data_IF_295144170347
#
_entry.id   IF_295144170347
#
_cell.length_a   1.000
_cell.length_b   1.000
_cell.length_c   1.000
_cell.angle_alpha   90.00
_cell.angle_beta   90.00
_cell.angle_gamma   90.00
#
_symmetry.space_group_name_H-M   'P 1'
#
loop_
_entity.id
_entity.type
_entity.pdbx_description
1 polymer ?
#
# COMPACT_ATOMS: atom_id res chain seq x y z
N UNK A 1 -3.60 -3.26 7.86
CA UNK A 1 -4.41 -4.85 7.98
C UNK A 1 -3.13 -5.59 8.80
N UNK A 2 -3.85 -6.52 9.57
CA UNK A 2 -3.63 -7.54 10.11
C UNK A 2 -4.01 -8.69 10.04
N UNK A 3 -2.93 -9.69 8.90
CA UNK A 3 -3.68 -11.02 8.24
C UNK A 3 -3.04 -12.39 8.88
N UNK A 4 -4.07 -12.70 9.18
CA UNK A 4 -3.69 -14.49 10.13
C UNK A 4 -4.23 -15.37 8.98
N UNK A 5 -3.28 -16.76 9.01
CA UNK A 5 -3.61 -17.92 8.03
C UNK A 5 -2.59 -19.22 8.41
N UNK A 6 -2.99 -20.14 8.44
CA UNK A 6 -1.85 -21.35 8.54
C UNK A 6 -1.64 -21.73 7.22
N UNK A 7 -0.49 -22.30 6.86
CA UNK A 7 0.09 -22.65 5.65
C UNK A 7 0.93 -23.85 5.82
N UNK A 8 0.39 -24.82 4.67
CA UNK A 8 1.57 -25.83 4.61
C UNK A 8 2.23 -25.77 3.82
N UNK A 9 3.88 -25.43 4.20
CA UNK A 9 4.58 -25.73 3.70
C UNK A 9 5.95 -26.64 3.62
N UNK A 10 6.54 -27.35 2.81
CA UNK A 10 6.96 -27.93 2.70
C UNK A 10 9.15 -27.87 2.88
N UNK A 11 9.69 -29.04 3.26
CA UNK A 11 10.96 -28.70 3.55
C UNK A 11 11.55 -28.21 1.75
N UNK A 12 12.36 -27.11 1.70
CA UNK A 12 12.53 -26.73 0.95
C UNK A 12 11.90 -25.29 -0.14
N UNK A 13 11.01 -25.19 0.22
CA UNK A 13 10.08 -23.92 -0.26
C UNK A 13 10.82 -22.62 0.46
N UNK A 14 10.42 -21.89 -0.57
CA UNK A 14 11.60 -20.63 -0.51
C UNK A 14 10.10 -19.31 -0.06
N UNK A 15 10.15 -18.62 0.66
CA UNK A 15 9.53 -18.00 0.97
C UNK A 15 10.29 -16.01 0.70
N UNK A 16 9.91 -15.40 -0.40
CA UNK A 16 10.02 -14.37 -0.08
C UNK A 16 9.57 -13.40 0.48
N UNK A 17 9.82 -12.60 1.67
CA UNK A 17 9.58 -11.57 2.59
C UNK A 17 9.67 -10.18 2.59
N UNK A 18 8.69 -9.11 2.38
CA UNK A 18 8.45 -7.91 2.36
C UNK A 18 7.64 -7.08 3.39
N UNK A 19 8.67 -6.58 4.06
CA UNK A 19 8.09 -5.92 5.70
C UNK A 19 7.56 -4.54 5.33
N UNK A 20 6.42 -3.88 5.14
CA UNK A 20 6.25 -2.34 5.00
C UNK A 20 6.79 -1.00 5.97
N UNK A 21 7.05 -0.67 5.49
CA UNK A 21 7.53 0.62 6.10
C UNK A 21 6.20 1.96 6.45
N UNK A 22 6.09 2.58 7.44
CA UNK A 22 4.95 3.25 7.87
C UNK A 22 5.98 4.69 6.16
N UNK A 23 4.83 5.31 5.92
CA UNK A 23 5.36 6.54 4.79
C UNK A 23 5.87 7.75 5.68
N UNK A 24 6.87 8.41 5.17
CA UNK A 24 7.18 9.50 5.35
C UNK A 24 5.98 10.55 6.04
N UNK A 25 5.66 11.36 7.01
CA UNK A 25 4.93 12.21 7.72
C UNK A 25 5.42 13.41 7.41
N UNK A 26 4.60 14.21 6.25
CA UNK A 26 4.99 15.53 5.92
C UNK A 26 3.22 16.30 5.72
N UNK A 27 3.51 17.63 5.30
CA UNK A 27 2.18 18.54 5.45
C UNK A 27 1.51 17.62 4.04
N UNK A 28 2.15 17.03 3.30
CA UNK A 28 1.32 16.04 2.13
C UNK A 28 1.90 14.35 2.46
N UNK A 29 1.00 13.45 3.34
CA UNK A 29 1.92 12.45 3.43
C UNK A 29 1.24 11.76 2.49
N UNK A 30 2.29 10.51 2.26
CA UNK A 30 2.37 9.14 1.18
C UNK A 30 1.39 8.07 1.96
N UNK A 31 1.42 7.10 1.43
CA UNK A 31 0.64 6.02 2.21
C UNK A 31 1.95 4.99 2.21
N UNK A 32 1.10 4.14 3.35
CA UNK A 32 1.89 3.13 4.04
C UNK A 32 1.97 1.95 2.96
N UNK A 33 3.16 1.14 3.22
CA UNK A 33 3.68 -0.02 2.61
C UNK A 33 2.97 -1.45 2.95
N UNK A 34 2.45 -2.00 1.83
CA UNK A 34 2.26 -3.33 2.00
C UNK A 34 2.75 -4.62 2.83
N UNK A 35 2.75 -5.07 3.59
CA UNK A 35 3.27 -6.85 4.10
C UNK A 35 3.20 -7.53 3.30
N UNK A 36 4.11 -8.38 2.51
CA UNK A 36 3.97 -9.32 1.68
C UNK A 36 4.48 -10.48 2.58
N UNK A 37 4.19 -11.60 2.29
CA UNK A 37 4.92 -13.06 2.46
C UNK A 37 4.09 -13.79 1.11
N UNK A 38 5.41 -14.28 0.59
CA UNK A 38 4.91 -15.10 -0.86
C UNK A 38 6.02 -16.20 -1.23
N UNK A 39 5.54 -17.37 -1.50
CA UNK A 39 6.31 -18.68 -2.05
C UNK A 39 6.95 -18.00 -3.66
N UNK A 40 8.59 -18.56 -3.62
CA UNK A 40 9.17 -18.73 -4.95
C UNK A 40 10.50 -18.81 -4.78
N UNK A 41 11.22 -18.78 -6.00
CA UNK A 41 12.69 -18.86 -6.16
C UNK A 41 13.10 -17.20 -5.97
N UNK A 42 12.32 -16.16 -6.46
CA UNK A 42 12.57 -14.84 -6.37
C UNK A 42 11.48 -14.45 -5.85
N UNK A 43 11.11 -12.77 -5.78
CA UNK A 43 9.86 -11.82 -5.27
C UNK A 43 9.26 -11.47 -7.20
N UNK A 44 9.95 -11.24 -8.53
CA UNK A 44 9.63 -11.31 -9.62
C UNK A 44 8.51 -12.46 -9.63
N UNK A 45 8.79 -13.69 -9.48
CA UNK A 45 8.06 -15.04 -10.05
C UNK A 45 7.05 -15.63 -9.01
N UNK A 46 7.18 -14.73 -7.62
CA UNK A 46 6.48 -15.54 -6.50
C UNK A 46 5.10 -15.31 -6.43
N UNK A 47 4.45 -16.07 -5.47
CA UNK A 47 3.03 -17.07 -5.50
C UNK A 47 2.81 -16.34 -3.74
N UNK A 48 1.79 -14.90 -4.04
CA UNK A 48 1.60 -14.39 -2.89
C UNK A 48 0.61 -15.58 -1.90
N UNK A 49 1.09 -15.78 -0.63
CA UNK A 49 0.48 -16.51 0.52
C UNK A 49 -0.62 -15.46 1.09
N UNK A 50 0.46 -14.41 1.60
CA UNK A 50 -0.72 -13.74 2.73
C UNK A 50 -0.14 -12.56 2.50
N UNK A 51 -0.73 -11.45 2.09
CA UNK A 51 -0.33 -9.97 2.25
C UNK A 51 -1.12 -9.04 2.98
N UNK A 52 -0.93 -8.24 3.95
CA UNK A 52 -1.52 -7.21 4.93
C UNK A 52 -1.07 -5.69 3.82
N UNK A 53 -2.32 -4.95 3.66
CA UNK A 53 -2.21 -4.18 2.78
C UNK A 53 -2.22 -3.25 4.01
N UNK A 54 -1.03 -1.78 3.71
CA UNK A 54 -0.67 -0.93 3.70
C UNK A 54 -1.85 0.48 4.49
N UNK A 55 -1.83 0.97 5.39
CA UNK A 55 -2.73 2.48 5.02
C UNK A 55 -2.52 3.34 4.13
N UNK A 56 -3.40 3.82 3.38
CA UNK A 56 -3.36 5.39 2.63
C UNK A 56 -2.98 6.44 3.71
N UNK A 57 -3.51 7.83 3.25
CA UNK A 57 -3.06 8.79 4.39
C UNK A 57 -4.28 9.85 3.80
N UNK A 58 -4.29 10.99 4.81
CA UNK A 58 -5.05 12.33 4.36
C UNK A 58 -4.20 13.56 4.73
N UNK A 59 -4.70 14.79 4.22
CA UNK A 59 -3.84 16.05 4.02
C UNK A 59 -4.01 16.50 5.73
N UNK A 60 -2.57 16.91 6.01
CA UNK A 60 -2.52 17.39 7.36
C UNK A 60 -3.48 18.58 8.03
N UNK A 61 -4.29 19.35 7.22
CA UNK A 61 -5.14 20.27 7.17
C UNK A 61 -6.37 19.89 6.84
N UNK A 62 -6.43 18.45 6.78
CA UNK A 62 -8.01 17.80 6.50
C UNK A 62 -8.22 16.91 7.43
N UNK A 63 -9.22 16.82 8.44
CA UNK A 63 -9.46 15.73 9.10
C UNK A 63 -10.09 14.66 8.40
N UNK A 64 -9.35 13.53 8.51
CA UNK A 64 -10.26 12.26 8.10
C UNK A 64 -11.40 11.96 9.11
N UNK A 65 -11.85 12.76 9.91
CA UNK A 65 -13.14 12.79 10.44
C UNK A 65 -14.61 12.01 9.66
N UNK A 66 -15.15 10.86 9.85
CA UNK A 66 -15.65 10.14 9.16
C UNK A 66 -15.87 9.37 7.67
N UNK A 67 -14.46 9.44 7.90
CA UNK A 67 -13.61 8.68 6.62
C UNK A 67 -12.62 7.63 6.94
N UNK A 68 -12.02 7.74 8.10
CA UNK A 68 -10.98 6.71 8.94
C UNK A 68 -10.64 5.24 8.66
N UNK A 69 -12.34 4.64 7.91
CA UNK A 69 -11.86 3.16 7.06
C UNK A 69 -11.63 3.06 5.96
N UNK A 70 -11.66 4.13 5.50
CA UNK A 70 -11.30 4.41 3.98
C UNK A 70 -9.64 4.17 4.06
N UNK A 71 -8.90 4.79 4.57
CA UNK A 71 -7.65 5.06 5.40
C UNK A 71 -7.11 3.72 5.66
N UNK A 72 -7.52 2.82 6.22
CA UNK A 72 -7.42 1.44 6.82
C UNK A 72 -6.64 0.63 5.53
N UNK A 73 -5.30 -0.28 5.64
CA UNK A 73 -5.84 -1.08 4.81
C UNK A 73 -6.73 -2.19 5.34
N UNK A 74 -7.56 -2.51 4.29
CA UNK A 74 -8.31 -3.28 4.61
C UNK A 74 -8.25 -5.11 4.13
N UNK A 75 -9.23 -5.94 4.46
CA UNK A 75 -9.23 -7.89 4.33
C UNK A 75 -9.51 -7.61 2.93
N UNK A 76 -10.07 -7.04 2.07
CA UNK A 76 -10.65 -7.67 1.14
C UNK A 76 -9.05 -7.53 -0.19
N UNK A 77 -9.46 -7.87 -1.34
CA UNK A 77 -8.26 -7.88 -2.52
C UNK A 77 -8.16 -6.88 -3.20
N UNK A 78 -9.21 -5.88 -3.26
CA UNK A 78 -9.22 -4.50 -3.75
C UNK A 78 -8.65 -3.87 -3.24
N UNK A 79 -7.75 -2.61 -3.26
CA UNK A 79 -7.62 -1.61 -2.57
C UNK A 79 -8.61 -0.68 -2.32
N UNK A 80 -8.71 0.55 -1.63
CA UNK A 80 -9.97 1.63 -1.80
C UNK A 80 -9.99 2.28 -2.50
N UNK A 81 -11.10 2.49 -2.92
CA UNK A 81 -11.28 3.82 -4.04
C UNK A 81 -12.09 5.30 -2.85
N UNK A 82 -10.86 6.03 -3.06
CA UNK A 82 -11.45 7.73 -2.67
C UNK A 82 -11.86 8.53 -3.89
N UNK A 83 -10.91 9.12 -4.57
CA UNK A 83 -11.19 10.11 -5.57
C UNK A 83 -10.55 9.15 -6.76
N UNK A 84 -9.54 8.49 -6.95
CA UNK A 84 -8.88 7.77 -7.62
C UNK A 84 -9.13 6.25 -7.63
N UNK A 85 -9.69 5.50 -8.76
CA UNK A 85 -9.89 3.53 -8.67
C UNK A 85 -8.58 3.15 -7.84
N UNK A 86 -9.10 2.11 -6.41
CA UNK A 86 -8.35 1.26 -5.87
C UNK A 86 -7.91 0.14 -7.08
N UNK A 87 -6.70 -0.57 -7.20
CA UNK A 87 -6.20 -1.49 -7.56
C UNK A 87 -7.45 -2.17 -7.60
N UNK A 88 -7.34 -3.59 -8.24
CA UNK A 88 -7.89 -5.11 -8.32
C UNK A 88 -7.21 -6.08 -8.50
N UNK A 89 -7.04 -7.45 -8.44
CA UNK A 89 -6.39 -8.18 -8.99
C UNK A 89 -5.06 -8.39 -9.10
N UNK A 90 -3.93 -7.92 -7.59
CA UNK A 90 -2.40 -7.90 -7.97
C UNK A 90 -2.54 -6.41 -8.40
N UNK A 91 -3.25 -5.32 -8.94
CA UNK A 91 -2.78 -3.75 -9.78
C UNK A 91 -2.54 -2.87 -8.50
N UNK A 92 -2.11 -2.05 -9.26
CA UNK A 92 -1.64 -0.71 -8.35
C UNK A 92 -2.82 -0.05 -8.37
N UNK A 93 -3.30 1.12 -7.42
CA UNK A 93 -4.32 2.00 -7.42
C UNK A 93 -4.00 3.73 -8.38
N UNK A 94 -5.41 4.11 -8.61
CA UNK A 94 -5.19 5.08 -10.05
C UNK A 94 -4.44 6.45 -9.41
N UNK A 95 -4.07 7.26 -10.03
CA UNK A 95 -3.83 9.00 -9.41
C UNK A 95 -4.26 9.90 -10.81
N UNK A 96 -4.02 11.12 -10.58
CA UNK A 96 -4.12 12.42 -11.53
C UNK A 96 -2.72 11.60 -12.26
N UNK A 97 -2.69 12.18 -14.12
CA UNK A 97 -1.19 12.03 -14.44
C UNK A 97 -0.94 13.65 -14.73
N UNK A 98 -1.56 14.85 -14.42
CA UNK A 98 -1.57 16.04 -15.13
C UNK A 98 -1.32 16.95 -14.13
N UNK A 99 -2.15 17.03 -13.03
CA UNK A 99 -2.01 17.34 -11.60
C UNK A 99 -0.74 16.85 -10.36
N UNK A 100 -0.41 18.01 -9.67
CA UNK A 100 0.46 17.21 -8.01
C UNK A 100 -0.12 16.56 -7.90
N UNK A 101 -1.02 15.96 -7.46
CA UNK A 101 -1.65 14.96 -6.95
C UNK A 101 -0.86 14.07 -5.83
N UNK A 102 -1.85 12.76 -5.37
CA UNK A 102 -1.13 12.10 -4.73
C UNK A 102 -0.84 10.53 -5.79
N UNK A 103 0.39 10.22 -5.59
CA UNK A 103 0.29 8.70 -5.79
C UNK A 103 -0.42 7.29 -5.55
N UNK A 104 -1.13 6.69 -6.31
CA UNK A 104 -1.58 5.67 -6.27
C UNK A 104 -0.80 4.43 -5.50
N UNK A 105 -1.12 3.79 -4.36
CA UNK A 105 -0.17 2.66 -4.04
C UNK A 105 -0.22 1.09 -4.79
N UNK A 106 0.62 1.03 -4.90
CA UNK A 106 1.08 -0.37 -5.71
C UNK A 106 0.57 -2.04 -5.49
N UNK A 107 0.63 -2.82 -6.34
CA UNK A 107 -0.24 -3.84 -5.77
C UNK A 107 1.30 -4.87 -5.77
N UNK A 108 0.32 -6.42 -5.82
CA UNK A 108 1.02 -7.55 -5.37
C UNK A 108 1.95 -7.35 -7.01
N UNK A 109 1.47 -7.26 -8.35
CA UNK A 109 1.87 -7.20 -9.54
C UNK A 109 2.16 -6.03 -10.21
N UNK A 110 1.15 -5.19 -10.33
CA UNK A 110 0.90 -3.73 -11.13
C UNK A 110 1.69 -2.39 -9.84
N UNK A 111 2.58 -1.60 -10.34
CA UNK A 111 2.95 -0.67 -9.90
C UNK A 111 1.91 0.42 -9.93
N UNK A 112 2.02 1.29 -9.13
CA UNK A 112 0.83 2.54 -8.52
C UNK A 112 1.16 3.51 -9.44
N UNK A 113 -0.01 4.00 -10.14
CA UNK A 113 -0.19 5.67 -10.65
C UNK A 113 0.33 6.48 -10.49
N UNK A 114 0.83 7.10 -10.90
CA UNK A 114 1.01 8.64 -10.41
C UNK A 114 1.12 9.85 -11.39
N UNK A 115 1.22 11.28 -10.88
CA UNK A 115 1.49 12.58 -12.11
C UNK A 115 2.55 12.25 -12.43
N UNK A 116 2.31 12.46 -14.22
CA UNK A 116 3.60 12.50 -15.20
C UNK A 116 4.27 13.85 -15.13
N UNK A 117 4.52 14.33 -13.76
CA UNK A 117 5.33 15.90 -13.49
C UNK A 117 6.75 15.14 -13.64
N UNK A 118 7.59 16.34 -13.52
CA UNK A 118 8.92 16.82 -12.71
C UNK A 118 8.90 15.89 -11.54
N UNK A 119 9.66 15.10 -10.45
CA UNK A 119 10.08 14.99 -9.47
C UNK A 119 9.15 13.71 -8.94
N UNK A 120 8.16 12.96 -9.58
CA UNK A 120 7.58 12.07 -9.35
C UNK A 120 8.21 10.95 -9.94
N UNK A 121 8.04 9.91 -8.75
CA UNK A 121 8.26 8.38 -9.06
C UNK A 121 7.71 7.30 -8.49
N UNK A 122 7.06 6.24 -9.44
CA UNK A 122 6.43 4.95 -9.08
C UNK A 122 6.22 4.72 -7.62
N UNK A 123 5.29 4.49 -6.94
CA UNK A 123 5.41 3.12 -6.19
C UNK A 123 5.26 1.72 -6.49
N UNK A 124 6.57 0.79 -6.64
CA UNK A 124 6.63 -0.39 -7.31
C UNK A 124 6.12 -1.45 -6.64
N UNK A 125 5.12 -2.30 -7.04
CA UNK A 125 4.95 -3.47 -6.95
C UNK A 125 5.99 -4.26 -6.32
N UNK A 126 5.38 -5.36 -5.19
CA UNK A 126 6.02 -6.49 -4.93
C UNK A 126 7.39 -7.03 -5.80
N UNK A 127 6.47 -7.48 -6.54
CA UNK A 127 7.25 -8.10 -7.72
C UNK A 127 8.33 -6.88 -8.49
N UNK A 128 8.13 -5.86 -8.22
CA UNK A 128 9.04 -4.71 -9.09
C UNK A 128 10.03 -4.38 -8.04
N UNK A 129 10.00 -5.08 -6.46
CA UNK A 129 11.10 -4.87 -5.46
C UNK A 129 10.09 -3.88 -4.20
N UNK A 130 8.76 -3.85 -4.66
CA UNK A 130 8.26 -2.68 -3.70
C UNK A 130 8.97 -1.20 -3.05
N UNK A 131 9.63 -0.68 -3.68
CA UNK A 131 9.54 0.68 -3.60
C UNK A 131 8.81 1.67 -3.47
N UNK A 132 8.10 2.38 -2.45
CA UNK A 132 7.73 3.65 -2.28
C UNK A 132 7.96 4.11 -3.64
N UNK A 133 6.20 5.37 -3.78
CA UNK A 133 6.49 6.37 -4.61
C UNK A 133 7.21 7.72 -3.63
N UNK A 134 8.09 8.64 -4.86
CA UNK A 134 8.19 9.18 -4.08
C UNK A 134 7.88 10.87 -5.27
N UNK A 135 7.56 12.06 -4.70
CA UNK A 135 7.77 13.14 -5.09
C UNK A 135 8.69 14.17 -4.59
N UNK A 136 9.37 14.55 -5.34
CA UNK A 136 10.30 16.05 -5.20
C UNK A 136 9.85 17.04 -6.00
N UNK A 137 9.13 18.42 -4.56
CA UNK A 137 9.11 19.63 -5.34
C UNK A 137 10.28 20.83 -5.24
N UNK A 138 11.17 19.94 -4.36
CA UNK A 138 12.46 20.87 -4.09
C UNK A 138 13.66 19.88 -3.22
N UNK A 139 14.39 20.55 -3.72
CA UNK A 139 15.87 19.77 -2.24
C UNK A 139 15.82 19.97 -1.10
N UNK A 140 14.34 20.46 -0.70
CA UNK A 140 13.64 20.71 0.82
C UNK A 140 12.46 20.41 1.60
N UNK A 141 12.12 19.63 0.14
CA UNK A 141 10.37 19.24 -0.17
C UNK A 141 10.53 17.98 -0.96
N UNK A 142 10.63 16.85 0.30
CA UNK A 142 10.06 15.16 -0.64
C UNK A 142 9.15 15.02 -0.15
N UNK A 143 7.84 13.90 -0.57
CA UNK A 143 7.33 13.40 0.16
C UNK A 143 7.41 12.02 -0.54
N UNK A 144 7.11 10.55 0.24
CA UNK A 144 7.62 9.64 0.22
C UNK A 144 6.04 8.59 0.98
N UNK A 145 6.02 7.79 -0.03
CA UNK A 145 5.39 6.49 0.50
C UNK A 145 6.09 5.26 1.06
N UNK A 146 5.48 4.63 1.90
CA UNK A 146 6.10 3.50 2.75
C UNK A 146 7.39 2.76 1.36
N UNK A 147 7.64 1.36 1.99
CA UNK A 147 8.83 0.66 1.01
C UNK A 147 7.10 -0.44 1.41
N UNK A 148 7.58 -1.40 0.63
CA UNK A 148 6.00 -2.26 0.63
C UNK A 148 4.50 -1.50 -0.52
N UNK A 149 5.11 -0.94 -1.22
CA UNK A 149 4.18 -0.04 -2.62
C UNK A 149 3.79 0.81 -2.10
N UNK A 150 4.05 2.04 -0.85
CA UNK A 150 3.12 3.00 -0.64
C UNK A 150 2.91 4.51 -1.76
N UNK A 151 2.16 5.06 -2.14
CA UNK A 151 2.02 6.17 -2.77
C UNK A 151 2.67 7.17 -2.50
N UNK A 152 3.17 7.74 -3.26
CA UNK A 152 3.77 9.18 -2.61
C UNK A 152 2.68 10.47 -2.19
N UNK A 153 3.00 11.33 -1.35
CA UNK A 153 1.91 12.60 -1.44
C UNK A 153 2.36 13.12 -2.43
N UNK A 154 1.46 14.50 -2.67
CA UNK A 154 1.88 15.49 -4.05
C UNK A 154 1.66 16.88 -3.41
N UNK A 155 1.94 18.01 -3.80
CA UNK A 155 1.62 18.92 -3.75
C UNK A 155 0.78 19.57 -3.13
N UNK A 156 -0.55 19.15 -3.94
CA UNK A 156 -1.87 18.92 -3.42
C UNK A 156 -2.69 17.60 -2.91
N UNK A 157 -2.18 16.65 -2.53
CA UNK A 157 -2.66 15.17 -2.89
C UNK A 157 -2.14 14.31 -1.67
N UNK A 158 -2.61 12.96 -1.93
CA UNK A 158 -2.29 12.03 -0.71
C UNK A 158 -2.04 10.76 -1.21
N UNK A 159 -0.80 9.89 -0.65
CA UNK A 159 -0.59 8.54 -1.32
C UNK A 159 -1.50 7.73 -1.27
N UNK A 160 -1.62 6.57 -1.95
CA UNK A 160 -2.37 5.41 -1.57
C UNK A 160 -1.74 4.33 -0.72
N UNK A 161 -2.37 3.27 -0.49
CA UNK A 161 -1.63 2.66 0.61
C UNK A 161 -1.22 1.51 -0.33
N UNK A 162 0.31 0.71 -0.24
CA UNK A 162 0.43 -0.50 -0.92
C UNK A 162 -0.08 -1.63 -0.40
N UNK A 163 -0.08 -3.06 -1.19
CA UNK A 163 -0.75 -3.74 -0.52
C UNK A 163 -1.08 -5.20 -1.53
N UNK A 164 -2.07 -6.16 -1.82
CA UNK A 164 -1.93 -7.34 -2.24
C UNK A 164 -2.91 -6.79 -3.99
N UNK A 165 -3.56 -5.28 -3.41
CA UNK A 165 -3.95 -4.15 -4.84
C UNK A 165 -3.65 -2.84 -4.28
N UNK A 166 -3.24 -2.39 -4.46
CA UNK A 166 -2.58 -0.34 -4.34
C UNK A 166 -4.25 0.32 -4.24
N UNK A 167 -4.25 1.04 -3.18
CA UNK A 167 -5.06 1.82 -2.96
C UNK A 167 -4.69 3.05 -3.58
N UNK A 168 -6.18 3.23 -4.06
CA UNK A 168 -6.15 4.90 -4.91
C UNK A 168 -5.69 6.07 -4.44
N UNK A 169 -4.81 7.23 -4.99
CA UNK A 169 -4.62 8.07 -4.45
C UNK A 169 -5.92 9.40 -4.12
N UNK A 170 -5.38 10.42 -3.22
CA UNK A 170 -6.30 11.39 -3.03
C UNK A 170 -5.97 12.80 -3.93
N UNK A 171 -6.79 13.62 -3.96
CA UNK A 171 -7.08 14.66 -4.75
C UNK A 171 -6.86 16.20 -3.86
N UNK A 172 -6.80 17.47 -4.27
CA UNK A 172 -7.01 18.36 -3.79
C UNK A 172 -8.61 18.92 -2.67
N UNK A 173 -9.07 18.15 -3.53
CA UNK A 173 -11.03 18.41 -2.75
C UNK A 173 -11.02 18.22 -1.33
N UNK A 174 -11.97 18.66 -0.72
CA UNK A 174 -12.15 18.38 0.82
C UNK A 174 -13.15 16.95 0.94
N UNK A 175 -13.34 16.82 2.07
CA UNK A 175 -14.20 15.54 2.46
C UNK A 175 -13.68 14.07 1.45
N UNK A 176 -13.81 13.29 1.09
CA UNK A 176 -13.94 11.85 0.59
C UNK A 176 -12.49 12.20 -0.11
N UNK A 177 -12.33 13.14 -0.80
CA UNK A 177 -11.04 13.18 -1.97
C UNK A 177 -10.01 14.15 -1.44
N UNK A 178 -10.01 14.35 -0.26
CA UNK A 178 -8.47 14.67 0.40
C UNK A 178 -7.64 13.31 1.48
N UNK A 179 -8.23 12.09 0.93
CA UNK A 179 -7.77 10.86 1.64
C UNK A 179 -6.88 10.01 0.15
N UNK A 180 -6.03 9.75 0.87
CA UNK A 180 -6.17 8.18 -0.30
C UNK A 180 -6.26 7.06 0.79
N UNK A 181 -6.41 5.85 -0.68
CA UNK A 181 -7.44 4.83 0.10
C UNK A 181 -6.39 3.75 0.25
N UNK A 182 -6.79 2.95 1.20
CA UNK A 182 -6.11 1.84 1.86
C UNK A 182 -5.82 0.74 1.05
N UNK A 183 -4.57 0.03 1.24
CA UNK A 183 -4.67 -1.33 0.62
C UNK A 183 -4.90 -2.22 0.16
N UNK A 184 -5.97 -3.30 -0.52
CA UNK A 184 -6.10 -4.31 0.01
C UNK A 184 -5.15 -5.39 0.60
N UNK A 185 -5.54 -6.36 1.08
CA UNK A 185 -4.72 -7.58 1.65
C UNK A 185 -5.44 -8.87 0.98
N UNK A 186 -4.42 -9.98 0.93
CA UNK A 186 -4.66 -11.16 0.57
C UNK A 186 -4.55 -12.73 2.16
N UNK A 187 -5.16 -13.41 1.43
CA UNK A 187 -4.54 -14.87 2.38
C UNK A 187 -5.32 -16.29 2.42
N UNK A 188 -4.28 -16.69 1.27
CA UNK A 188 -4.90 -18.16 1.25
C UNK A 188 -4.72 -19.54 2.17
N UNK A 189 -4.53 -18.87 3.41
CA UNK A 189 -4.13 -19.78 4.05
C UNK A 189 -5.59 -20.75 5.06
N UNK A 190 -5.37 -21.55 5.81
CA UNK A 190 -6.30 -21.75 6.42
C UNK A 190 -6.86 -20.99 7.86
N UNK A 191 -7.87 -21.04 8.97
CA UNK A 191 -7.87 -20.57 10.26
C UNK A 191 -7.43 -18.96 9.79
N UNK A 192 -8.36 -18.83 9.54
CA UNK A 192 -7.83 -17.06 8.77
C UNK A 192 -8.54 -16.26 10.22
N UNK A 193 -7.91 -15.14 10.62
CA UNK A 193 -8.09 -13.97 11.46
C UNK A 193 -7.61 -12.75 11.19
N UNK A 194 -8.65 -12.12 10.36
CA UNK A 194 -8.23 -11.08 9.49
C UNK A 194 -8.56 -9.88 9.89
N UNK A 195 -8.01 -9.03 10.48
CA UNK A 195 -8.34 -7.56 10.85
C UNK A 195 -8.13 -6.02 10.19
N UNK A 196 -8.66 -5.28 9.68
CA UNK A 196 -8.68 -4.17 9.31
C UNK A 196 -8.13 -3.28 10.31
N UNK A 197 -7.40 -2.04 9.72
CA UNK A 197 -6.98 -0.99 10.40
C UNK A 197 -5.94 -1.78 11.77
N UNK A 198 -5.65 -3.08 12.11
CA UNK A 198 -5.46 -3.65 13.51
C UNK A 198 -3.83 -3.65 13.38
N UNK A 199 -3.19 -2.00 12.91
CA UNK A 199 -1.57 -2.01 13.19
C UNK A 199 -1.36 -0.46 12.81
N UNK A 200 -0.90 0.27 14.10
CA UNK A 200 -0.05 1.79 13.24
C UNK A 200 1.58 0.96 13.65
N UNK A 201 2.28 1.83 12.36
CA UNK A 201 3.23 2.00 12.51
C UNK A 201 3.93 1.00 11.31
N UNK A 202 5.03 0.60 11.49
CA UNK A 202 5.74 -0.54 9.89
C UNK A 202 5.05 -1.59 10.45
N UNK A 203 4.90 -2.41 9.34
CA UNK A 203 4.94 -4.06 9.01
C UNK A 203 5.73 -4.86 9.80
N UNK A 204 4.80 -5.65 9.97
CA UNK A 204 5.63 -7.40 11.02
C UNK A 204 5.73 -8.42 10.38
N UNK A 205 6.38 -9.38 10.20
CA UNK A 205 5.93 -10.22 10.16
C UNK A 205 6.18 -11.65 11.16
N UNK A 206 5.24 -12.59 11.17
CA UNK A 206 5.82 -13.40 12.54
C UNK A 206 5.16 -14.79 11.80
N UNK A 207 6.04 -16.30 11.86
CA UNK A 207 6.06 -17.01 11.45
C UNK A 207 6.37 -18.21 12.46
N UNK A 208 5.40 -19.01 13.17
CA UNK A 208 5.18 -20.10 13.64
C UNK A 208 4.68 -21.28 13.04
N UNK A 209 5.51 -22.32 13.79
CA UNK A 209 5.36 -23.87 13.53
C UNK A 209 4.23 -24.24 14.40
N UNK A 210 2.95 -24.73 13.76
CA UNK A 210 2.23 -24.85 14.99
C UNK A 210 1.79 -26.64 14.31
N UNK A 211 2.83 -27.37 14.10
CA UNK A 211 2.31 -28.78 14.10
C UNK A 211 1.94 -29.38 13.01
N UNK A 212 2.42 -31.05 13.30
CA UNK A 212 1.01 -31.75 11.96
C UNK A 212 0.03 -31.82 13.10
#
# INVERSE_FOLDING_TARGET
>A
ARMKGDFNLSAGDILQILVGQKPTQSLFNGGGGGTFVAKGASHANATALIVAGGGGSHRSNYSASGFEDLLDGITGTAGVTTTYAGGTNGGGGGADTDSPHGGGGAGFTGNGSFPSLTGYSPAYSFQNGGVGGSYEYSSTYTTEGGFGGGGAGGWIGTGGGGGYSGGGAGDNGGGVRAQGGGGGSYNTGTNKDNTAGANEGHGKVTITFVGN
#
